data_IF_356367368733
#
_entry.id   IF_356367368733
#
_cell.length_a   1.000
_cell.length_b   1.000
_cell.length_c   1.000
_cell.angle_alpha   90.00
_cell.angle_beta   90.00
_cell.angle_gamma   90.00
#
_symmetry.space_group_name_H-M   'P 1'
#
loop_
_entity.id
_entity.type
_entity.pdbx_description
1 polymer ?
#
# COMPACT_ATOMS: atom_id res chain seq x y z
N UNK A 1 7.29 -3.83 18.11
CA UNK A 1 6.97 -3.13 16.60
C UNK A 1 6.39 -3.54 15.98
N UNK A 2 5.81 -2.41 15.05
CA UNK A 2 4.51 -2.18 14.41
C UNK A 2 4.46 -2.99 13.34
N UNK A 3 2.93 -3.94 12.50
CA UNK A 3 3.05 -4.52 11.35
C UNK A 3 2.33 -3.13 10.48
N UNK A 4 2.49 -4.08 9.06
CA UNK A 4 1.65 -3.14 8.37
C UNK A 4 0.96 -3.31 7.26
N UNK A 5 -0.01 -3.49 6.62
CA UNK A 5 -0.43 -4.06 5.36
C UNK A 5 0.41 -2.52 4.51
N UNK A 6 1.01 -3.11 3.26
CA UNK A 6 1.02 -2.24 2.15
C UNK A 6 -0.02 -2.72 1.24
N UNK A 7 -1.13 -1.71 0.98
CA UNK A 7 -2.38 -1.41 -0.14
C UNK A 7 -1.82 -1.15 -1.31
N UNK A 8 -1.60 -1.89 -2.51
CA UNK A 8 -1.08 -1.38 -4.00
C UNK A 8 -2.15 -1.07 -4.78
N UNK A 9 -2.69 -0.24 -4.96
CA UNK A 9 -4.27 -0.04 -5.68
C UNK A 9 -3.43 0.18 -7.57
N UNK A 10 -4.51 -0.46 -8.16
CA UNK A 10 -4.64 -0.10 -9.60
C UNK A 10 -4.40 1.43 -10.36
N UNK A 11 -4.22 2.35 -9.73
CA UNK A 11 -3.62 3.66 -10.10
C UNK A 11 -2.15 3.66 -9.64
N UNK A 12 -1.44 2.60 -9.32
CA UNK A 12 -0.11 2.38 -9.17
C UNK A 12 0.53 3.23 -7.72
N UNK A 13 -0.52 3.37 -6.52
CA UNK A 13 0.27 4.10 -5.43
C UNK A 13 -0.35 2.68 -4.65
N UNK A 14 0.73 2.98 -3.56
CA UNK A 14 1.03 1.99 -2.21
C UNK A 14 0.67 2.56 -1.06
N UNK A 15 -0.40 2.32 -0.59
CA UNK A 15 -0.54 2.81 0.92
C UNK A 15 -0.46 1.95 1.85
N UNK A 16 0.46 2.30 3.03
CA UNK A 16 0.42 1.64 4.25
C UNK A 16 -0.96 1.94 5.55
N UNK A 17 -1.26 0.38 5.98
CA UNK A 17 -2.46 0.47 6.57
C UNK A 17 -2.04 -0.63 8.13
N UNK A 18 -2.21 0.03 8.89
CA UNK A 18 -1.85 -0.80 10.08
C UNK A 18 -2.19 -1.93 10.38
N UNK A 19 -1.89 -3.02 10.13
CA UNK A 19 -2.59 -4.26 10.71
C UNK A 19 -2.22 -5.37 12.18
N UNK A 20 -1.42 -4.94 12.77
CA UNK A 20 -1.04 -5.68 14.39
C UNK A 20 0.09 -4.86 15.13
N UNK A 21 0.15 -5.05 16.62
CA UNK A 21 1.24 -4.78 17.22
C UNK A 21 2.13 -6.03 17.06
N UNK A 22 3.16 -6.30 17.53
CA UNK A 22 4.17 -7.22 16.94
C UNK A 22 3.65 -8.08 19.18
N UNK A 23 4.28 -9.05 19.05
CA UNK A 23 4.28 -9.91 20.45
C UNK A 23 4.73 -9.17 21.68
N UNK A 24 3.94 -9.41 22.51
CA UNK A 24 5.19 -8.35 23.77
C UNK A 24 5.90 -9.44 23.95
N UNK A 25 7.26 -9.56 24.11
CA UNK A 25 8.21 -10.66 24.60
C UNK A 25 9.77 -9.80 24.23
N UNK A 26 9.63 -8.44 23.46
CA UNK A 26 11.01 -7.90 23.10
C UNK A 26 11.11 -7.13 24.40
N UNK A 27 12.05 -6.87 25.67
CA UNK A 27 12.18 -5.81 26.31
C UNK A 27 12.86 -5.40 26.03
N UNK A 28 13.37 -4.82 25.24
CA UNK A 28 13.62 -3.08 24.90
C UNK A 28 12.72 -2.74 23.34
N UNK A 29 11.65 -2.08 23.54
CA UNK A 29 11.08 -0.88 22.89
C UNK A 29 11.92 -0.16 22.53
N UNK A 30 12.30 -0.97 20.70
CA UNK A 30 13.35 0.16 20.21
C UNK A 30 11.94 1.07 19.31
N UNK A 31 12.29 2.55 19.39
CA UNK A 31 11.29 3.32 18.47
C UNK A 31 11.01 3.06 17.46
N UNK A 32 9.59 2.96 16.80
CA UNK A 32 9.26 2.50 15.75
C UNK A 32 9.54 3.18 14.54
N UNK A 33 10.54 3.28 13.95
CA UNK A 33 11.51 4.06 12.89
C UNK A 33 10.65 3.46 11.54
N UNK A 34 9.52 3.16 11.74
CA UNK A 34 9.32 2.60 10.18
C UNK A 34 8.74 1.41 10.33
N UNK A 35 7.76 1.08 11.42
CA UNK A 35 7.24 -0.75 10.94
C UNK A 35 7.76 -1.76 9.83
N UNK A 36 7.82 -2.59 10.10
CA UNK A 36 7.38 -3.93 8.98
C UNK A 36 6.00 -3.97 8.03
N UNK A 37 6.30 -4.41 6.89
CA UNK A 37 5.32 -4.85 5.30
C UNK A 37 5.07 -6.33 6.59
N UNK A 38 4.25 -6.50 6.63
CA UNK A 38 3.91 -8.16 7.19
C UNK A 38 3.46 -7.80 5.41
N UNK A 39 2.43 -7.87 4.64
CA UNK A 39 2.26 -8.67 3.13
C UNK A 39 1.74 -7.29 2.37
N UNK A 40 2.22 -7.34 1.41
CA UNK A 40 1.47 -6.50 -0.08
C UNK A 40 0.21 -6.68 -0.29
N UNK A 41 -0.80 -6.68 -0.14
CA UNK A 41 -2.45 -6.68 -0.74
C UNK A 41 -2.54 -5.71 -2.06
N UNK A 42 -2.81 -5.85 -2.89
CA UNK A 42 -3.57 -6.26 -4.34
C UNK A 42 -4.89 -5.23 -4.38
N UNK A 43 -4.88 -4.09 -4.34
CA UNK A 43 -6.38 -3.18 -4.09
C UNK A 43 -7.10 -3.09 -5.86
N UNK A 44 -8.48 -3.74 -6.05
CA UNK A 44 -8.65 -3.54 -7.28
C UNK A 44 -9.41 -1.74 -7.33
N UNK A 45 -9.76 -1.12 -6.55
CA UNK A 45 -10.21 -0.27 -6.06
C UNK A 45 -8.71 0.83 -6.26
N UNK A 46 -9.21 2.62 -6.49
CA UNK A 46 -8.34 3.34 -6.73
C UNK A 46 -7.95 4.16 -4.90
N UNK A 47 -6.95 4.74 -4.94
CA UNK A 47 -6.57 5.07 -3.55
C UNK A 47 -7.83 6.59 -3.29
N UNK A 48 -7.54 6.72 -2.10
CA UNK A 48 -8.72 7.47 -1.70
C UNK A 48 -7.62 9.10 -1.81
N UNK A 49 -6.72 9.14 -2.11
CA UNK A 49 -6.00 10.68 -2.63
C UNK A 49 -6.49 10.58 -3.83
N UNK A 50 -6.54 9.56 -4.72
CA UNK A 50 -6.80 9.62 -6.38
C UNK A 50 -8.39 10.02 -6.44
N UNK A 51 -9.56 9.37 -5.72
CA UNK A 51 -10.97 9.47 -5.73
C UNK A 51 -10.70 11.57 -5.09
N UNK A 52 -9.89 12.02 -3.97
CA UNK A 52 -10.11 12.84 -3.64
C UNK A 52 -9.93 14.36 -4.78
N UNK A 53 -8.57 13.83 -5.19
CA UNK A 53 -7.82 14.88 -6.08
C UNK A 53 -8.79 15.28 -7.58
N UNK A 54 -10.01 14.45 -7.38
CA UNK A 54 -10.65 14.10 -8.92
C UNK A 54 -9.76 14.01 -10.07
N UNK A 55 -8.99 12.73 -9.90
CA UNK A 55 -8.21 12.70 -10.92
C UNK A 55 -9.55 11.98 -12.13
N UNK A 56 -9.22 12.52 -13.41
CA UNK A 56 -10.44 11.52 -14.51
C UNK A 56 -10.25 10.60 -14.33
N UNK A 57 -11.19 9.65 -14.95
CA UNK A 57 -10.92 8.52 -14.98
C UNK A 57 -10.46 7.44 -16.22
N UNK A 58 -9.94 8.83 -17.23
CA UNK A 58 -9.08 8.57 -18.40
C UNK A 58 -7.61 8.92 -17.40
N UNK A 59 -7.26 9.17 -16.72
CA UNK A 59 -6.13 9.10 -16.10
C UNK A 59 -5.92 7.86 -14.85
N UNK A 60 -7.24 7.54 -14.97
CA UNK A 60 -6.60 6.26 -13.41
C UNK A 60 -6.50 5.63 -14.36
N UNK A 61 -7.70 5.14 -15.66
CA UNK A 61 -7.45 3.78 -16.40
C UNK A 61 -5.83 4.15 -17.43
N UNK A 62 -5.01 5.14 -17.23
CA UNK A 62 -3.98 5.12 -18.12
C UNK A 62 -2.74 4.44 -17.09
N UNK A 63 -3.19 5.44 -15.91
CA UNK A 63 -2.36 4.56 -14.29
C UNK A 63 -2.51 3.34 -14.02
N UNK A 64 -3.39 2.14 -14.32
CA UNK A 64 -3.68 1.06 -13.88
C UNK A 64 -3.43 0.30 -15.60
N UNK A 65 -3.82 0.87 -16.46
CA UNK A 65 -2.47 -0.26 -17.91
C UNK A 65 -0.92 -0.02 -17.59
N UNK A 66 -0.37 1.20 -17.22
CA UNK A 66 1.02 0.94 -16.50
C UNK A 66 1.22 -0.20 -15.78
N UNK A 67 0.42 0.07 -14.29
CA UNK A 67 0.48 -0.65 -13.89
C UNK A 67 0.53 -2.18 -14.20
N UNK A 68 -0.35 -3.05 -14.81
CA UNK A 68 -0.35 -4.10 -15.07
C UNK A 68 0.85 -4.18 -16.01
N UNK A 69 0.91 -3.48 -16.79
CA UNK A 69 2.80 -3.72 -17.57
C UNK A 69 3.85 -3.79 -16.86
N UNK A 70 3.69 -3.43 -15.51
CA UNK A 70 5.16 -3.05 -14.95
C UNK A 70 4.73 -4.46 -13.77
N UNK A 71 3.99 -5.13 -13.62
CA UNK A 71 3.50 -6.68 -12.63
C UNK A 71 3.11 -7.90 -13.87
N UNK A 72 3.44 -7.79 -15.35
CA UNK A 72 4.05 -8.95 -16.20
C UNK A 72 5.88 -8.76 -16.42
N UNK A 73 6.11 -8.00 -16.22
CA UNK A 73 7.63 -8.26 -16.56
C UNK A 73 8.38 -9.20 -15.35
N UNK A 74 8.05 -10.25 -14.63
CA UNK A 74 8.55 -10.87 -14.00
C UNK A 74 8.30 -12.11 -14.67
#
# INVERSE_FOLDING_TARGET
>A
MCRYYAHSHVCGHTNTVFAAYCPPAALKQRPCAGGEIWQTLKMDQVCSICGLNGDSEAIINARKAKAAAAAGRR
#
